data_IF_596259543935
#
_entry.id   IF_596259543935
#
_cell.length_a   1.000
_cell.length_b   1.000
_cell.length_c   1.000
_cell.angle_alpha   90.00
_cell.angle_beta   90.00
_cell.angle_gamma   90.00
#
_symmetry.space_group_name_H-M   'P 1'
#
loop_
_entity.id
_entity.type
_entity.pdbx_description
1 polymer ?
#
# COMPACT_ATOMS: atom_id res chain seq x y z
N UNK A 1 -33.14 -20.79 -4.52
CA UNK A 1 -31.68 -21.16 -5.15
C UNK A 1 -30.60 -20.74 -5.30
N UNK A 2 -30.00 -20.37 -4.64
CA UNK A 2 -28.74 -19.51 -4.71
C UNK A 2 -27.63 -19.74 -5.82
N UNK A 3 -27.68 -19.15 -6.97
CA UNK A 3 -26.53 -19.38 -8.27
C UNK A 3 -25.29 -19.97 -7.24
N UNK A 4 -24.78 -21.12 -7.27
CA UNK A 4 -23.31 -21.49 -6.99
C UNK A 4 -22.47 -21.17 -7.82
N UNK A 5 -21.99 -19.74 -7.36
CA UNK A 5 -21.00 -18.72 -7.51
C UNK A 5 -19.35 -19.39 -7.78
N UNK A 6 -19.00 -21.00 -7.33
CA UNK A 6 -17.83 -21.02 -7.28
C UNK A 6 -17.07 -22.05 -8.68
N UNK A 7 -18.94 -21.84 -9.71
CA UNK A 7 -18.11 -22.59 -11.11
C UNK A 7 -17.98 -21.54 -11.96
N UNK A 8 -17.94 -20.37 -11.63
CA UNK A 8 -17.56 -19.20 -12.29
C UNK A 8 -15.85 -19.02 -12.39
N UNK A 9 -15.08 -18.38 -13.61
CA UNK A 9 -13.93 -17.87 -13.26
C UNK A 9 -13.56 -17.24 -12.28
N UNK A 10 -12.68 -17.06 -11.40
CA UNK A 10 -12.45 -16.07 -10.64
C UNK A 10 -12.86 -14.70 -10.26
N UNK A 11 -11.73 -14.21 -12.08
CA UNK A 11 -12.87 -12.78 -12.27
C UNK A 11 -14.01 -12.31 -12.91
N UNK A 12 -14.84 -13.35 -12.85
CA UNK A 12 -16.39 -13.14 -13.62
C UNK A 12 -16.84 -13.09 -11.63
N UNK A 13 -16.60 -14.14 -10.64
CA UNK A 13 -16.89 -14.01 -9.26
C UNK A 13 -16.37 -12.68 -8.88
N UNK A 14 -15.39 -11.82 -8.97
CA UNK A 14 -14.70 -10.80 -8.28
C UNK A 14 -16.10 -9.56 -9.29
N UNK A 15 -16.72 -9.68 -9.96
CA UNK A 15 -17.62 -8.60 -10.07
C UNK A 15 -18.98 -8.63 -9.94
N UNK A 16 -19.30 -10.09 -9.26
CA UNK A 16 -20.25 -10.06 -8.74
C UNK A 16 -21.10 -9.19 -7.47
N UNK A 17 -20.44 -9.03 -6.75
CA UNK A 17 -20.63 -8.24 -5.84
C UNK A 17 -21.19 -6.75 -5.99
N UNK A 18 -20.57 -6.16 -7.10
CA UNK A 18 -20.72 -4.83 -7.23
C UNK A 18 -22.19 -4.94 -8.33
N UNK A 19 -22.24 -6.18 -9.16
CA UNK A 19 -23.84 -6.34 -10.14
C UNK A 19 -24.33 -6.60 -9.33
N UNK A 20 -24.88 -7.24 -7.81
CA UNK A 20 -25.80 -7.66 -6.97
C UNK A 20 -25.77 -5.79 -6.18
N UNK A 21 -24.92 -5.38 -6.18
CA UNK A 21 -25.58 -3.98 -5.28
C UNK A 21 -26.19 -2.99 -6.53
N UNK A 22 -25.77 -3.10 -7.55
CA UNK A 22 -26.54 -2.22 -8.78
C UNK A 22 -27.69 -2.78 -8.97
N UNK A 23 -27.79 -3.68 -9.55
CA UNK A 23 -29.44 -4.75 -9.60
C UNK A 23 -28.90 -5.81 -8.72
N UNK A 24 -29.74 -5.77 -8.04
CA UNK A 24 -30.13 -7.35 -6.71
C UNK A 24 -31.18 -8.29 -7.64
N UNK A 25 -31.65 -8.19 -8.82
CA UNK A 25 -32.39 -8.76 -9.38
C UNK A 25 -31.58 -9.59 -10.75
N UNK A 26 -30.79 -9.43 -11.00
CA UNK A 26 -29.63 -10.07 -11.72
C UNK A 26 -29.58 -11.20 -11.23
N UNK A 27 -29.03 -11.66 -10.93
CA UNK A 27 -28.42 -13.31 -10.50
C UNK A 27 -30.25 -14.40 -9.92
N UNK A 28 -31.45 -13.27 -9.54
CA UNK A 28 -32.80 -14.02 -9.38
C UNK A 28 -33.26 -14.48 -10.86
N UNK A 29 -33.52 -13.15 -11.63
CA UNK A 29 -33.80 -13.76 -12.72
C UNK A 29 -32.82 -14.38 -13.80
N UNK A 30 -31.29 -14.76 -13.27
CA UNK A 30 -30.66 -15.58 -14.66
C UNK A 30 -30.43 -16.83 -13.84
N UNK A 31 -30.47 -16.96 -13.23
CA UNK A 31 -30.71 -18.43 -12.28
C UNK A 31 -29.96 -19.61 -12.99
N UNK A 32 -30.75 -19.64 -14.41
CA UNK A 32 -30.67 -20.71 -15.58
C UNK A 32 -30.06 -20.21 -16.52
N UNK A 33 -29.09 -18.97 -16.93
CA UNK A 33 -28.23 -18.41 -18.05
C UNK A 33 -27.23 -17.85 -17.30
N UNK A 34 -26.78 -17.69 -16.16
CA UNK A 34 -25.44 -17.21 -15.77
C UNK A 34 -24.42 -17.63 -16.42
N UNK A 35 -23.05 -17.31 -17.00
CA UNK A 35 -22.31 -17.38 -17.36
C UNK A 35 -21.33 -16.03 -17.26
N UNK A 36 -19.96 -16.66 -17.58
CA UNK A 36 -18.96 -15.39 -17.51
C UNK A 36 -19.08 -14.23 -18.27
N UNK A 37 -19.80 -14.53 -19.64
CA UNK A 37 -20.31 -13.30 -21.15
C UNK A 37 -21.09 -12.37 -20.34
N UNK A 38 -22.33 -12.93 -19.42
CA UNK A 38 -23.25 -12.54 -19.32
C UNK A 38 -22.94 -11.40 -17.90
N UNK A 39 -22.32 -12.11 -17.13
CA UNK A 39 -21.64 -10.93 -15.85
C UNK A 39 -20.63 -10.18 -16.27
N UNK A 40 -20.20 -9.93 -17.00
CA UNK A 40 -19.39 -8.84 -18.04
C UNK A 40 -19.80 -8.27 -18.77
N UNK A 41 -21.06 -8.65 -19.63
CA UNK A 41 -22.14 -7.77 -20.54
C UNK A 41 -22.94 -7.07 -19.26
N UNK A 42 -23.28 -7.53 -18.14
CA UNK A 42 -23.93 -6.88 -16.63
C UNK A 42 -22.71 -5.91 -17.01
N UNK A 43 -21.42 -6.21 -16.08
CA UNK A 43 -20.75 -4.94 -15.88
C UNK A 43 -20.74 -3.94 -16.82
N UNK A 44 -20.18 -4.92 -17.96
CA UNK A 44 -19.80 -3.09 -18.95
C UNK A 44 -20.88 -2.06 -18.49
N UNK A 45 -22.33 -2.40 -18.70
CA UNK A 45 -23.77 -1.46 -18.74
C UNK A 45 -23.43 -0.27 -17.23
N UNK A 46 -22.73 -0.56 -16.64
CA UNK A 46 -22.55 0.38 -15.52
C UNK A 46 -21.08 1.02 -15.73
N UNK A 47 -19.90 0.97 -16.79
CA UNK A 47 -18.96 1.47 -16.74
C UNK A 47 -19.41 3.24 -17.64
N UNK A 48 -18.16 4.21 -17.28
CA UNK A 48 -18.62 5.32 -18.16
C UNK A 48 -17.60 5.08 -19.40
N UNK A 49 -18.00 5.90 -20.20
CA UNK A 49 -17.18 5.88 -21.76
C UNK A 49 -15.61 6.13 -21.21
N UNK A 50 -15.43 7.14 -20.45
CA UNK A 50 -13.57 7.05 -19.54
C UNK A 50 -13.16 6.06 -19.36
N UNK A 51 -14.32 5.64 -18.21
CA UNK A 51 -13.69 3.84 -17.50
C UNK A 51 -13.10 3.01 -19.04
N UNK A 52 -14.72 3.04 -19.64
CA UNK A 52 -14.23 1.99 -20.55
C UNK A 52 -13.06 2.03 -21.47
N UNK A 53 -12.97 3.23 -21.96
CA UNK A 53 -11.68 3.56 -22.89
C UNK A 53 -10.36 3.53 -22.34
N UNK A 54 -10.36 3.15 -20.53
CA UNK A 54 -8.82 3.37 -20.09
C UNK A 54 -8.89 1.75 -19.89
N UNK A 55 -9.94 0.92 -19.67
CA UNK A 55 -10.13 -0.28 -19.63
C UNK A 55 -9.39 -0.61 -21.33
N UNK A 56 -10.09 -0.48 -22.39
CA UNK A 56 -9.23 -0.88 -23.45
C UNK A 56 -7.94 -0.71 -23.65
N UNK A 57 -7.43 0.68 -23.54
CA UNK A 57 -6.34 1.64 -23.32
C UNK A 57 -5.17 0.31 -22.51
N UNK A 58 -5.53 -0.53 -21.26
CA UNK A 58 -4.94 -1.16 -20.50
C UNK A 58 -4.73 -2.46 -21.46
N UNK A 59 -5.84 -2.69 -22.02
CA UNK A 59 -5.83 -3.99 -22.72
C UNK A 59 -4.70 -3.96 -24.01
N UNK A 60 -4.44 -2.68 -24.46
CA UNK A 60 -3.44 -2.62 -25.62
C UNK A 60 -2.24 -2.72 -25.43
N UNK A 61 -1.88 -2.49 -23.90
CA UNK A 61 -0.36 -2.33 -23.48
C UNK A 61 0.12 -3.54 -23.48
N UNK A 62 1.45 -3.87 -23.89
CA UNK A 62 1.53 -4.97 -24.28
C UNK A 62 2.45 -5.15 -22.74
N UNK A 63 2.37 -5.06 -21.83
CA UNK A 63 3.43 -5.15 -20.85
C UNK A 63 2.46 -6.06 -19.97
N UNK A 64 3.35 -7.07 -19.23
CA UNK A 64 2.85 -8.29 -18.51
C UNK A 64 1.81 -8.31 -17.73
N UNK A 65 2.74 -7.18 -16.39
CA UNK A 65 1.92 -6.65 -15.61
C UNK A 65 1.26 -4.93 -15.78
N UNK A 66 0.05 -5.58 -15.85
CA UNK A 66 -0.60 -3.98 -15.43
C UNK A 66 -0.40 -3.58 -14.23
N UNK A 67 0.28 -2.25 -13.81
CA UNK A 67 0.23 -1.59 -12.44
C UNK A 67 -0.30 -0.04 -12.67
N UNK A 68 -1.00 -0.08 -11.93
CA UNK A 68 -1.93 1.14 -11.92
C UNK A 68 -1.08 2.27 -10.46
N UNK A 69 -1.17 4.05 -10.81
CA UNK A 69 -0.87 4.45 -9.37
C UNK A 69 -2.00 4.73 -8.94
N UNK A 70 -2.38 5.70 -8.09
CA UNK A 70 -3.43 5.95 -7.41
C UNK A 70 -4.64 7.43 -8.41
N UNK A 71 -3.93 7.74 -9.20
CA UNK A 71 -4.48 8.76 -10.39
C UNK A 71 -5.30 7.82 -11.22
N UNK A 72 -4.29 6.99 -12.15
CA UNK A 72 -5.26 6.37 -12.65
C UNK A 72 -6.19 5.01 -12.05
N UNK A 73 -5.70 4.30 -10.38
CA UNK A 73 -7.64 3.70 -10.51
C UNK A 73 -8.47 4.99 -10.21
N UNK A 74 -7.88 6.29 -10.11
CA UNK A 74 -9.52 7.04 -9.58
C UNK A 74 -10.58 7.27 -10.71
N UNK A 75 -9.63 6.97 -12.01
CA UNK A 75 -10.66 7.05 -13.07
C UNK A 75 -11.13 5.87 -13.69
N UNK A 76 -11.18 4.58 -12.90
CA UNK A 76 -12.32 3.68 -12.86
C UNK A 76 -12.69 3.22 -11.90
N UNK A 77 -13.85 4.04 -11.66
CA UNK A 77 -14.91 4.33 -10.48
C UNK A 77 -15.28 3.08 -10.37
N UNK A 78 -15.83 2.36 -11.45
CA UNK A 78 -16.75 0.74 -10.71
C UNK A 78 -15.55 -0.22 -10.49
N UNK A 79 -14.40 0.03 -11.54
CA UNK A 79 -13.96 -1.58 -11.76
C UNK A 79 -12.82 -1.19 -9.76
N UNK A 80 -12.60 0.18 -9.34
CA UNK A 80 -12.23 -0.11 -8.75
C UNK A 80 -13.02 -0.25 -7.13
N UNK A 81 -14.20 -0.72 -7.48
CA UNK A 81 -15.21 -1.35 -6.39
C UNK A 81 -14.93 -2.58 -6.22
N UNK A 82 -14.71 -3.39 -7.18
CA UNK A 82 -14.51 -4.72 -7.36
C UNK A 82 -12.71 -5.28 -6.74
N UNK A 83 -12.99 -6.94 -6.52
CA UNK A 83 -12.28 -7.33 -6.20
C UNK A 83 -10.52 -7.67 -7.24
N UNK A 84 -11.55 -7.27 -9.00
CA UNK A 84 -10.36 -7.20 -9.76
C UNK A 84 -8.86 -6.67 -9.33
N UNK A 85 -9.31 -5.50 -9.14
CA UNK A 85 -8.43 -4.18 -8.86
C UNK A 85 -7.75 -4.63 -7.50
N UNK A 86 -6.60 -5.14 -7.21
CA UNK A 86 -5.78 -5.27 -5.80
C UNK A 86 -4.44 -4.25 -5.42
N UNK A 87 -4.86 -4.00 -4.48
CA UNK A 87 -3.31 -3.50 -3.71
C UNK A 87 -1.96 -3.94 -3.52
N UNK A 88 -1.06 -3.48 -4.15
CA UNK A 88 -0.02 -4.06 -4.43
C UNK A 88 1.28 -3.19 -3.28
N UNK A 89 0.77 -2.08 -3.64
CA UNK A 89 1.74 -1.06 -1.98
C UNK A 89 0.73 0.03 -1.75
N UNK A 90 0.71 1.21 -1.17
CA UNK A 90 0.11 2.35 -0.02
C UNK A 90 -0.76 2.57 -1.85
N UNK A 91 0.07 3.24 -2.51
CA UNK A 91 -0.11 3.92 -4.06
C UNK A 91 -0.21 3.30 -5.18
N UNK A 92 0.50 1.69 -4.94
CA UNK A 92 0.37 0.99 -6.36
C UNK A 92 -1.01 -0.12 -6.72
N UNK A 93 -1.58 -0.32 -7.52
CA UNK A 93 -2.52 -1.43 -8.04
C UNK A 93 -2.25 -2.21 -8.82
N UNK A 94 -2.29 -3.71 -9.00
CA UNK A 94 -2.73 -4.72 -9.81
C UNK A 94 -3.78 -5.04 -10.47
N UNK A 95 -4.25 -4.42 -11.89
CA UNK A 95 -5.12 -5.78 -12.40
C UNK A 95 -4.97 -6.92 -12.94
N UNK A 96 -5.74 -7.94 -12.62
CA UNK A 96 -5.94 -9.28 -12.98
C UNK A 96 -5.91 -9.17 -14.68
N UNK A 97 -4.53 -9.56 -15.36
CA UNK A 97 -4.57 -10.27 -16.48
C UNK A 97 -6.06 -11.19 -17.32
N UNK A 98 -6.32 -12.13 -16.47
CA UNK A 98 -7.47 -12.80 -16.84
C UNK A 98 -8.61 -12.20 -17.14
N UNK A 99 -8.88 -11.22 -16.07
CA UNK A 99 -10.12 -10.11 -16.20
C UNK A 99 -9.81 -9.45 -17.38
N UNK A 100 -8.60 -8.82 -17.59
CA UNK A 100 -8.70 -8.05 -18.65
C UNK A 100 -8.69 -8.78 -20.02
N UNK A 101 -7.83 -9.79 -20.33
CA UNK A 101 -8.16 -10.75 -21.42
C UNK A 101 -10.17 -11.47 -21.57
N UNK A 102 -11.18 -11.52 -20.31
CA UNK A 102 -12.12 -11.82 -20.41
C UNK A 102 -13.05 -10.55 -21.29
N UNK A 103 -12.32 -9.53 -20.05
CA UNK A 103 -13.12 -8.21 -21.16
C UNK A 103 -13.07 -7.99 -22.27
N UNK A 104 -11.66 -8.73 -23.46
CA UNK A 104 -11.73 -8.26 -24.83
C UNK A 104 -11.86 -9.19 -25.37
N UNK A 105 -12.27 -10.56 -24.64
CA UNK A 105 -13.27 -11.63 -25.01
C UNK A 105 -14.40 -10.95 -25.47
N UNK A 106 -15.43 -11.06 -24.17
CA UNK A 106 -16.86 -11.10 -23.91
C UNK A 106 -17.44 -9.71 -24.09
N UNK A 107 -16.51 -8.39 -24.09
CA UNK A 107 -16.92 -7.41 -24.50
C UNK A 107 -16.31 -6.67 -25.51
N UNK A 108 -15.28 -6.50 -25.94
CA UNK A 108 -14.48 -5.92 -27.24
C UNK A 108 -14.40 -7.05 -28.44
N UNK A 109 -14.96 -8.39 -28.53
CA UNK A 109 -14.96 -9.55 -29.47
C UNK A 109 -13.67 -9.43 -29.80
N UNK A 110 -12.75 -10.01 -29.04
CA UNK A 110 -11.08 -10.34 -29.06
C UNK A 110 -10.81 -9.07 -30.32
N UNK A 111 -10.89 -7.78 -30.13
CA UNK A 111 -10.52 -6.80 -30.76
C UNK A 111 -8.76 -6.88 -30.80
N UNK A 112 -8.25 -7.22 -29.30
CA UNK A 112 -6.54 -7.18 -29.35
C UNK A 112 -6.14 -8.73 -29.00
N UNK A 113 -4.82 -8.54 -29.35
CA UNK A 113 -4.18 -10.19 -29.13
C UNK A 113 -4.53 -10.23 -27.66
N UNK A 114 -4.30 -12.07 -26.77
CA UNK A 114 -4.81 -12.14 -25.77
C UNK A 114 -3.35 -11.79 -24.84
N UNK A 115 -3.40 -11.14 -23.91
CA UNK A 115 -2.37 -10.71 -22.80
C UNK A 115 -1.77 -12.43 -22.55
N UNK A 116 -0.37 -11.96 -22.05
CA UNK A 116 0.37 -13.53 -21.30
C UNK A 116 -0.39 -13.35 -20.08
N UNK A 117 -0.47 -14.74 -19.80
CA UNK A 117 -0.70 -14.89 -17.91
C UNK A 117 0.55 -14.59 -17.55
N UNK A 118 0.52 -14.38 -16.43
CA UNK A 118 1.40 -14.28 -15.13
C UNK A 118 1.85 -15.70 -14.92
N UNK A 119 3.03 -16.07 -15.01
CA UNK A 119 4.37 -17.12 -14.49
C UNK A 119 3.79 -17.36 -13.13
N UNK A 120 3.32 -18.81 -13.01
CA UNK A 120 3.61 -19.13 -10.96
C UNK A 120 4.46 -18.45 -10.10
N UNK A 121 5.61 -17.96 -10.81
CA UNK A 121 6.43 -17.23 -9.66
C UNK A 121 5.81 -15.90 -9.75
N UNK A 122 5.26 -15.02 -10.53
CA UNK A 122 4.88 -13.56 -10.77
C UNK A 122 3.09 -13.37 -10.25
N UNK A 123 2.54 -14.52 -10.89
CA UNK A 123 1.54 -14.59 -9.45
C UNK A 123 1.78 -14.76 -7.98
N UNK A 124 2.66 -15.73 -7.72
CA UNK A 124 2.89 -16.06 -6.28
C UNK A 124 2.92 -14.31 -5.22
N UNK A 125 4.45 -13.86 -6.34
CA UNK A 125 4.74 -12.55 -5.61
C UNK A 125 3.63 -11.39 -5.51
N UNK A 126 2.93 -11.27 -6.51
CA UNK A 126 1.78 -10.15 -6.43
C UNK A 126 0.88 -10.92 -5.54
N UNK A 127 0.19 -11.95 -5.17
CA UNK A 127 -0.45 -12.53 -4.33
C UNK A 127 -0.08 -12.27 -3.03
N UNK A 128 1.30 -12.48 -2.28
CA UNK A 128 1.81 -12.05 -1.54
C UNK A 128 1.86 -10.97 -1.15
N UNK A 129 1.96 -10.14 -2.17
CA UNK A 129 1.96 -8.24 -1.84
C UNK A 129 0.88 -7.92 -1.97
N UNK A 130 -0.29 -8.45 -2.08
CA UNK A 130 -1.55 -8.19 -2.34
C UNK A 130 -1.70 -8.77 -1.22
N UNK A 131 -1.42 -9.72 -0.50
CA UNK A 131 -2.24 -10.18 1.26
C UNK A 131 -1.44 -9.28 2.15
N UNK A 132 -0.47 -8.62 2.02
CA UNK A 132 0.37 -7.98 2.57
C UNK A 132 -0.54 -6.71 3.08
N UNK A 133 -1.06 -5.74 1.87
CA UNK A 133 -1.91 -4.68 1.64
C UNK A 133 -3.10 -4.93 2.43
N UNK A 134 -3.86 -5.91 2.39
CA UNK A 134 -4.82 -6.06 2.57
C UNK A 134 -4.64 -6.32 3.76
N UNK A 135 -3.80 -6.88 4.44
CA UNK A 135 -3.67 -7.02 6.06
C UNK A 135 -2.99 -5.74 6.83
N UNK A 136 -2.33 -5.14 5.91
CA UNK A 136 -1.77 -3.80 6.59
C UNK A 136 -3.25 -2.97 6.45
N UNK A 137 -3.95 -3.05 5.41
CA UNK A 137 -5.03 -2.06 5.89
C UNK A 137 -6.05 -2.57 6.72
N UNK A 138 -5.73 -3.89 7.01
CA UNK A 138 -6.96 -3.72 8.37
C UNK A 138 -6.47 -3.33 9.39
N UNK A 139 -5.18 -3.77 9.82
CA UNK A 139 -4.37 -3.52 10.77
C UNK A 139 -4.38 -2.12 10.92
N UNK A 140 -4.76 -1.85 10.00
CA UNK A 140 -4.46 0.16 9.92
C UNK A 140 -5.33 0.92 10.66
N UNK A 141 -6.69 0.13 10.84
CA UNK A 141 -7.90 0.39 11.25
C UNK A 141 -7.78 -0.05 12.85
N UNK A 142 -6.94 -0.87 13.10
CA UNK A 142 -6.74 -1.26 14.97
C UNK A 142 -6.15 -0.51 15.95
N UNK A 143 -7.73 -0.02 16.74
CA UNK A 143 -7.41 0.76 17.56
C UNK A 143 -6.29 0.41 18.57
N UNK A 144 -5.57 0.61 19.99
CA UNK A 144 -5.28 0.18 20.77
C UNK A 144 -6.02 -0.91 21.82
N UNK A 145 -7.26 -0.12 22.04
CA UNK A 145 -8.18 -1.22 23.18
C UNK A 145 -8.68 -2.28 22.37
N UNK A 146 -9.09 -1.88 21.05
CA UNK A 146 -9.43 -3.12 19.99
C UNK A 146 -7.89 -3.88 20.25
N UNK A 147 -7.11 -3.67 20.16
CA UNK A 147 -5.88 -4.60 19.81
C UNK A 147 -5.88 -5.88 21.16
N UNK A 148 -5.91 -4.37 22.19
CA UNK A 148 -5.77 -5.49 23.64
C UNK A 148 -6.59 -6.11 23.71
N UNK A 149 -7.87 -5.84 23.24
CA UNK A 149 -9.09 -7.04 23.88
C UNK A 149 -9.06 -8.21 22.51
N UNK A 150 -8.56 -8.19 21.51
CA UNK A 150 -8.66 -9.56 20.34
C UNK A 150 -7.83 -10.08 20.82
N UNK A 151 -6.40 -9.64 21.51
CA UNK A 151 -5.11 -10.36 21.39
C UNK A 151 -4.59 -10.70 22.78
N UNK A 152 -5.19 -9.96 23.95
CA UNK A 152 -4.65 -10.44 25.42
C UNK A 152 -6.00 -10.85 26.02
N UNK A 153 -5.26 -12.16 26.78
CA UNK A 153 -6.01 -12.24 28.17
C UNK A 153 -6.36 -11.44 29.39
N UNK A 154 -7.16 -11.88 30.43
CA UNK A 154 -7.52 -10.82 31.01
C UNK A 154 -6.10 -10.96 31.93
N UNK A 155 -5.60 -12.28 32.50
CA UNK A 155 -4.29 -12.33 33.00
C UNK A 155 -3.12 -12.17 32.55
N UNK A 156 -2.73 -12.13 30.86
CA UNK A 156 -1.72 -10.90 30.15
C UNK A 156 -1.93 -9.75 30.36
N UNK A 157 -3.08 -8.97 30.43
CA UNK A 157 -3.00 -7.53 30.31
C UNK A 157 -2.69 -7.30 32.42
N UNK A 158 -3.39 -8.35 33.10
CA UNK A 158 -2.82 -7.71 34.53
C UNK A 158 -0.75 -8.13 34.73
N UNK A 159 -0.86 -8.75 33.62
CA UNK A 159 0.99 -9.02 33.81
C UNK A 159 1.58 -7.73 33.17
N UNK A 160 0.64 -6.94 32.28
CA UNK A 160 1.13 -5.79 31.74
C UNK A 160 1.05 -4.75 32.69
N UNK A 161 0.02 -4.85 33.70
CA UNK A 161 -0.12 -3.90 34.68
C UNK A 161 0.91 -4.37 35.92
N UNK A 162 1.08 -5.26 36.02
CA UNK A 162 2.55 -5.51 37.29
C UNK A 162 3.93 -5.18 36.43
N UNK A 163 4.19 -5.58 35.16
CA UNK A 163 5.10 -4.97 34.97
C UNK A 163 5.48 -3.75 34.91
N UNK A 164 4.49 -2.77 34.82
CA UNK A 164 4.65 -1.13 34.43
C UNK A 164 3.86 -0.84 36.07
N UNK A 165 3.78 -1.17 36.98
CA UNK A 165 3.09 -1.16 38.33
C UNK A 165 1.95 -0.04 38.11
N UNK A 166 1.32 -0.33 37.39
CA UNK A 166 -0.35 0.01 37.60
C UNK A 166 -0.91 -0.43 38.68
N UNK A 167 -2.25 0.44 38.81
CA UNK A 167 -2.76 -0.13 40.36
C UNK A 167 -4.03 -0.21 39.98
N UNK A 168 -4.73 -1.11 40.69
CA UNK A 168 -6.43 -0.73 40.67
C UNK A 168 -7.15 -1.99 40.00
N UNK A 169 -5.88 -3.18 38.99
CA UNK A 169 -6.60 -3.90 37.83
C UNK A 169 -7.79 -5.53 38.49
N UNK A 170 -6.94 -5.60 39.82
CA UNK A 170 -7.19 -6.94 40.83
C UNK A 170 -8.18 -7.77 40.15
N UNK A 171 -9.39 -6.76 40.78
CA UNK A 171 -10.84 -7.30 40.33
C UNK A 171 -11.50 -6.32 39.12
N UNK A 172 -10.99 -5.87 38.47
CA UNK A 172 -11.61 -5.20 37.12
C UNK A 172 -12.27 -6.13 36.05
N UNK A 173 -13.37 -5.39 35.50
CA UNK A 173 -13.34 -6.52 34.10
C UNK A 173 -12.40 -5.95 33.23
N UNK A 174 -12.06 -6.74 32.31
CA UNK A 174 -11.42 -7.03 30.72
C UNK A 174 -11.07 -5.54 30.57
N UNK A 175 -12.32 -4.71 29.96
CA UNK A 175 -12.88 -3.08 29.81
C UNK A 175 -12.08 -2.46 30.46
N UNK A 176 -11.86 -2.47 31.71
CA UNK A 176 -11.55 -1.93 33.02
C UNK A 176 -9.67 -1.84 32.88
N UNK A 177 -8.97 -2.91 32.58
CA UNK A 177 -7.53 -3.18 32.73
C UNK A 177 -7.19 -2.62 31.37
N UNK A 178 -8.00 -2.72 30.27
CA UNK A 178 -7.74 -2.35 29.26
C UNK A 178 -7.49 -0.97 28.97
N UNK A 179 -8.71 -0.05 29.55
CA UNK A 179 -8.74 1.40 29.76
C UNK A 179 -7.61 2.19 30.79
N UNK A 180 -7.57 1.42 31.47
CA UNK A 180 -6.02 1.69 32.67
C UNK A 180 -4.89 1.44 31.90
N UNK A 181 -4.84 0.58 31.12
CA UNK A 181 -3.38 0.23 30.44
C UNK A 181 -3.35 1.45 29.74
N UNK A 182 -4.21 1.65 28.17
CA UNK A 182 -4.64 2.67 27.71
C UNK A 182 -4.04 4.00 28.10
N UNK A 183 -4.90 4.53 28.97
CA UNK A 183 -4.84 5.92 29.79
C UNK A 183 -2.87 5.96 30.54
N UNK A 184 -2.56 4.89 30.53
CA UNK A 184 -1.07 5.15 31.56
C UNK A 184 -0.41 4.87 30.03
N UNK A 185 -0.25 4.13 29.12
CA UNK A 185 0.61 4.43 28.22
C UNK A 185 0.11 5.61 27.10
N UNK A 186 -1.29 6.38 27.06
CA UNK A 186 -1.18 7.50 26.83
C UNK A 186 0.02 8.94 27.93
N UNK A 187 -0.49 8.95 28.75
CA UNK A 187 0.07 9.63 29.67
C UNK A 187 1.34 9.46 30.08
N UNK A 188 2.27 8.38 29.38
CA UNK A 188 3.60 8.52 29.55
C UNK A 188 4.36 7.18 29.02
N UNK A 189 4.03 7.27 27.76
CA UNK A 189 4.59 6.55 26.81
C UNK A 189 5.93 6.06 26.66
N UNK A 190 7.19 6.86 27.13
CA UNK A 190 8.53 6.96 27.02
C UNK A 190 8.84 6.05 28.44
N UNK A 191 8.27 6.30 29.48
CA UNK A 191 8.67 5.30 30.74
C UNK A 191 8.07 3.78 30.24
N UNK A 192 6.89 3.00 29.11
CA UNK A 192 6.75 1.99 28.90
C UNK A 192 7.82 1.63 27.68
N UNK A 193 8.41 2.67 27.06
CA UNK A 193 9.61 1.86 26.12
C UNK A 193 10.81 1.72 26.58
N UNK A 194 10.94 2.57 27.74
CA UNK A 194 12.03 3.14 28.18
C UNK A 194 12.47 1.57 29.13
N UNK A 195 11.48 0.40 29.47
CA UNK A 195 11.42 -0.91 29.75
C UNK A 195 11.77 -1.65 28.76
N UNK A 196 11.94 -1.61 27.87
CA UNK A 196 11.92 -2.86 26.27
C UNK A 196 13.11 -3.41 26.64
N UNK A 197 13.56 -4.59 26.23
CA UNK A 197 14.51 -4.93 25.82
C UNK A 197 15.67 -5.04 24.41
N UNK A 198 16.34 -4.62 24.20
CA UNK A 198 17.13 -4.65 22.77
C UNK A 198 16.19 -5.51 21.56
N UNK A 199 16.11 -6.71 21.81
CA UNK A 199 15.55 -7.58 20.70
C UNK A 199 14.05 -6.46 20.34
N UNK A 200 13.22 -6.48 21.43
CA UNK A 200 12.27 -5.66 21.12
C UNK A 200 11.85 -4.01 20.45
N UNK A 201 13.31 -3.07 20.64
CA UNK A 201 13.74 -2.15 20.49
C UNK A 201 14.13 -2.03 18.90
N UNK A 202 14.44 -3.42 18.64
CA UNK A 202 15.05 -3.51 17.35
C UNK A 202 13.82 -3.79 16.47
N UNK A 203 12.82 -4.71 16.86
CA UNK A 203 11.21 -4.78 15.85
C UNK A 203 10.78 -3.73 15.62
N UNK A 204 10.81 -2.47 16.99
CA UNK A 204 10.26 -1.07 16.95
C UNK A 204 11.13 -0.70 15.93
N UNK A 205 12.26 -0.62 15.76
CA UNK A 205 13.03 0.00 14.66
C UNK A 205 13.02 -0.22 13.41
N UNK A 206 12.63 -1.62 13.16
CA UNK A 206 12.25 -1.91 11.78
C UNK A 206 10.59 -1.02 11.48
N UNK A 207 10.11 -1.32 12.12
CA UNK A 207 8.63 -0.51 11.87
C UNK A 207 8.77 1.21 11.82
N UNK A 208 9.68 1.48 11.87
CA UNK A 208 10.21 3.17 12.19
C UNK A 208 10.71 3.21 10.79
N UNK A 209 11.96 2.36 10.87
CA UNK A 209 12.70 2.63 9.02
C UNK A 209 11.91 2.26 8.01
N UNK A 210 10.74 1.38 8.08
CA UNK A 210 10.14 0.81 6.99
C UNK A 210 8.93 1.22 7.13
N UNK A 211 8.67 2.80 7.98
CA UNK A 211 7.54 3.75 8.37
C UNK A 211 6.39 2.83 8.24
N UNK A 212 6.11 1.37 8.59
CA UNK A 212 4.88 1.08 8.85
C UNK A 212 4.57 0.53 9.96
N UNK A 213 3.38 0.25 10.01
CA UNK A 213 2.59 -0.45 11.25
C UNK A 213 2.38 -2.02 11.07
N UNK A 214 2.95 -2.55 10.11
CA UNK A 214 3.21 -4.16 9.62
C UNK A 214 4.29 -4.52 9.24
N UNK A 215 4.82 -5.62 9.19
CA UNK A 215 5.61 -6.44 8.73
C UNK A 215 5.46 -7.56 8.59
N UNK A 216 6.57 -8.39 7.84
CA UNK A 216 6.23 -9.76 7.64
C UNK A 216 7.23 -10.38 8.89
N UNK A 217 6.64 -11.48 8.82
CA UNK A 217 7.38 -12.46 10.14
C UNK A 217 8.43 -12.79 9.63
N UNK A 218 8.53 -13.27 8.50
CA UNK A 218 9.73 -13.44 7.89
C UNK A 218 11.47 -12.44 8.14
N UNK A 219 10.57 -11.43 7.99
CA UNK A 219 11.54 -10.30 8.32
C UNK A 219 11.67 -9.79 9.86
N UNK A 220 10.98 -9.93 10.48
CA UNK A 220 10.63 -9.84 11.78
C UNK A 220 12.10 -10.99 12.59
N UNK A 221 11.80 -12.10 11.90
CA UNK A 221 13.01 -13.02 12.17
C UNK A 221 12.67 -13.55 13.96
N UNK A 222 14.14 -14.33 14.45
CA UNK A 222 13.37 -14.27 15.54
C UNK A 222 13.14 -13.23 17.51
N UNK A 223 13.27 -12.32 16.71
CA UNK A 223 12.89 -10.77 17.34
C UNK A 223 11.85 -11.31 18.45
N UNK A 224 12.12 -10.46 19.61
CA UNK A 224 11.25 -10.81 20.55
C UNK A 224 9.45 -10.32 20.63
N UNK A 225 8.70 -10.82 20.75
CA UNK A 225 7.22 -10.74 20.22
C UNK A 225 6.62 -9.91 21.43
N UNK A 226 7.34 -9.94 22.82
CA UNK A 226 6.87 -10.29 23.95
C UNK A 226 6.60 -8.37 24.64
N UNK A 227 6.74 -7.75 23.63
CA UNK A 227 6.34 -5.84 23.46
C UNK A 227 4.85 -6.19 23.49
N UNK A 228 4.18 -5.66 24.39
CA UNK A 228 2.60 -5.59 24.42
C UNK A 228 1.77 -4.84 23.17
N UNK A 229 2.73 -3.80 23.30
CA UNK A 229 2.24 -3.13 21.66
C UNK A 229 2.32 -3.51 20.53
N UNK A 230 3.23 -5.05 20.45
CA UNK A 230 3.32 -5.84 19.22
C UNK A 230 2.28 -6.80 18.95
N UNK A 231 1.88 -6.96 18.31
CA UNK A 231 1.21 -8.38 18.07
C UNK A 231 1.01 -9.31 16.55
N UNK A 232 0.38 -10.44 16.38
CA UNK A 232 0.94 -11.14 15.23
C UNK A 232 -0.69 -11.69 14.39
N UNK A 233 -0.86 -11.66 13.79
CA UNK A 233 -1.89 -12.15 12.86
C UNK A 233 -1.85 -13.85 13.15
N UNK A 234 -2.36 -14.02 14.04
CA UNK A 234 -2.71 -15.83 14.75
C UNK A 234 -4.29 -15.88 13.93
N UNK A 235 -4.86 -16.97 13.12
CA UNK A 235 -3.72 -18.18 13.31
C UNK A 235 -2.60 -18.44 12.11
N UNK A 236 -2.09 -17.07 11.33
CA UNK A 236 -1.65 -17.29 10.16
C UNK A 236 -0.35 -16.93 10.27
N UNK A 237 0.20 -16.50 11.22
CA UNK A 237 1.68 -15.74 11.78
C UNK A 237 2.53 -15.65 10.51
N UNK A 238 2.04 -14.69 9.40
CA UNK A 238 2.92 -14.31 8.48
C UNK A 238 2.84 -12.66 8.48
N UNK A 239 2.38 -11.75 9.44
CA UNK A 239 2.36 -10.49 9.95
C UNK A 239 2.87 -10.28 11.52
N UNK A 240 3.41 -9.32 11.79
CA UNK A 240 3.93 -8.73 13.38
C UNK A 240 3.62 -7.66 12.85
N UNK A 241 2.33 -6.56 13.89
CA UNK A 241 1.58 -5.48 13.19
C UNK A 241 1.67 -4.71 14.93
N UNK A 242 1.44 -3.61 14.53
CA UNK A 242 1.28 -2.95 16.16
C UNK A 242 0.44 -0.94 15.51
N UNK A 243 -0.86 -1.20 16.50
CA UNK A 243 -1.79 -0.18 16.22
C UNK A 243 -1.05 1.38 15.51
N UNK A 244 -1.59 1.89 14.82
CA UNK A 244 -1.37 2.85 14.21
C UNK A 244 -0.84 4.16 14.66
N UNK A 245 -1.64 3.80 15.91
CA UNK A 245 -1.53 5.14 17.08
C UNK A 245 -0.36 4.94 17.75
N UNK A 246 0.33 3.51 17.62
CA UNK A 246 1.65 3.61 18.71
C UNK A 246 3.11 3.43 17.22
N UNK A 247 2.66 3.86 16.04
CA UNK A 247 3.95 4.22 15.10
C UNK A 247 4.39 5.45 14.97
N UNK A 248 3.45 6.35 15.73
CA UNK A 248 4.24 8.05 15.50
C UNK A 248 5.01 7.87 17.13
N UNK A 249 3.64 7.25 17.88
CA UNK A 249 4.82 7.36 19.57
C UNK A 249 5.85 6.69 19.36
N UNK A 250 6.30 5.71 18.86
CA UNK A 250 7.48 4.86 18.61
C UNK A 250 8.51 6.04 17.62
N UNK A 251 8.28 6.75 16.81
CA UNK A 251 9.05 7.22 15.56
C UNK A 251 9.47 8.65 17.18
N UNK A 252 8.57 9.19 17.53
CA UNK A 252 8.47 10.40 18.52
C UNK A 252 9.22 9.77 20.05
N UNK A 253 9.59 9.33 20.17
CA UNK A 253 10.48 8.22 21.31
C UNK A 253 11.91 8.54 20.74
N UNK A 254 12.20 7.43 19.71
CA UNK A 254 13.45 7.36 18.99
C UNK A 254 14.00 9.08 19.01
N UNK A 255 13.39 9.65 17.95
CA UNK A 255 13.72 11.59 17.35
C UNK A 255 13.83 12.13 18.84
N UNK A 256 13.12 12.20 20.11
CA UNK A 256 13.14 12.85 21.61
C UNK A 256 14.84 12.14 22.19
N UNK A 257 15.01 10.77 22.36
CA UNK A 257 15.63 10.46 22.89
C UNK A 257 17.09 10.32 22.09
N UNK A 258 17.14 11.04 20.67
CA UNK A 258 18.44 10.89 20.08
C UNK A 258 18.72 9.49 19.00
N UNK A 259 17.71 8.77 19.37
CA UNK A 259 18.20 7.04 18.87
C UNK A 259 18.48 6.74 17.25
N UNK A 260 19.29 6.57 16.68
CA UNK A 260 19.20 5.99 15.26
C UNK A 260 19.22 4.71 15.40
N UNK A 261 17.42 4.32 14.51
CA UNK A 261 16.65 2.99 14.69
C UNK A 261 17.59 1.73 13.78
N UNK A 262 19.17 2.36 12.67
CA UNK A 262 19.69 1.57 12.02
C UNK A 262 20.85 0.71 13.60
N UNK A 263 20.96 1.60 14.42
CA UNK A 263 21.70 0.90 15.27
C UNK A 263 21.04 -0.14 16.05
N UNK A 264 19.79 -0.23 16.34
CA UNK A 264 19.34 -1.52 16.79
C UNK A 264 18.99 -2.95 15.61
N UNK A 265 19.49 -2.44 14.47
CA UNK A 265 19.08 -3.44 13.38
C UNK A 265 20.29 -4.49 13.32
N UNK A 266 20.34 -5.65 13.48
CA UNK A 266 21.47 -6.88 12.81
C UNK A 266 22.09 -6.35 12.05
N UNK A 267 23.68 -6.58 11.84
CA UNK A 267 24.63 -6.15 11.16
C UNK A 267 24.28 -7.14 9.57
N UNK A 268 24.10 -8.36 9.95
CA UNK A 268 23.23 -8.88 8.43
C UNK A 268 22.51 -8.01 7.79
N UNK A 269 21.35 -7.60 8.42
CA UNK A 269 20.12 -6.88 8.00
C UNK A 269 20.53 -5.74 7.61
N UNK A 270 20.99 -4.87 8.24
CA UNK A 270 21.53 -3.36 8.30
C UNK A 270 21.15 -3.01 6.70
N UNK A 271 22.11 -3.56 5.43
CA UNK A 271 22.17 -2.90 4.61
C UNK A 271 20.42 -3.57 3.58
N UNK A 272 19.83 -4.19 3.87
CA UNK A 272 18.40 -4.93 3.87
C UNK A 272 17.74 -3.97 3.84
N UNK A 273 17.68 -4.15 5.00
CA UNK A 273 16.78 -3.04 6.04
C UNK A 273 16.54 -1.21 5.40
N UNK A 274 18.27 -0.90 5.19
CA UNK A 274 18.13 0.31 4.85
C UNK A 274 18.16 0.99 3.04
N UNK A 275 17.76 -0.42 2.54
CA UNK A 275 17.41 -0.02 1.19
C UNK A 275 16.28 0.08 1.20
N UNK A 276 15.48 -1.11 1.76
CA UNK A 276 14.18 -1.22 1.83
C UNK A 276 13.38 0.15 2.00
N UNK A 277 13.98 0.58 3.20
CA UNK A 277 13.53 2.10 3.91
C UNK A 277 13.86 3.23 3.17
N UNK A 278 14.54 3.23 2.16
CA UNK A 278 14.90 4.54 1.27
C UNK A 278 13.83 3.90 0.41
N UNK A 279 13.56 2.80 -0.38
CA UNK A 279 12.56 2.12 -1.40
C UNK A 279 11.16 3.00 -1.10
N UNK A 280 10.85 2.33 0.37
CA UNK A 280 9.37 2.84 0.55
C UNK A 280 9.39 4.46 0.87
N UNK A 281 10.50 5.10 1.54
CA UNK A 281 10.84 6.38 1.39
C UNK A 281 10.23 6.93 -0.14
N UNK A 282 11.09 6.85 -1.18
CA UNK A 282 10.71 6.80 -2.50
C UNK A 282 9.06 7.11 -2.99
N UNK A 283 8.81 5.69 -2.71
CA UNK A 283 7.54 5.20 -3.08
C UNK A 283 6.21 5.88 -2.51
N UNK A 284 6.64 6.27 -1.04
CA UNK A 284 5.79 7.69 -0.92
C UNK A 284 5.52 8.84 -1.18
N UNK A 285 7.19 9.49 -1.59
CA UNK A 285 7.27 10.67 -2.35
C UNK A 285 6.60 10.49 -3.46
N UNK A 286 6.04 9.24 -4.31
CA UNK A 286 5.32 8.93 -5.41
C UNK A 286 4.11 8.40 -4.90
N UNK A 287 3.33 8.94 -5.99
CA UNK A 287 3.29 10.01 -7.51
C UNK A 287 3.14 11.35 -6.75
N UNK A 288 3.72 12.11 -7.39
CA UNK A 288 3.71 13.79 -6.98
C UNK A 288 2.19 14.01 -7.45
N UNK A 289 1.86 14.78 -6.50
CA UNK A 289 0.61 15.57 -6.40
C UNK A 289 0.57 16.56 -7.55
N UNK A 290 -0.75 16.21 -8.42
CA UNK A 290 -1.01 16.91 -9.54
C UNK A 290 -1.82 18.26 -9.03
N UNK A 291 -2.54 18.49 -8.27
CA UNK A 291 -3.32 19.53 -7.88
C UNK A 291 -2.42 20.46 -6.30
N UNK A 292 -1.50 19.88 -6.08
CA UNK A 292 -0.85 20.70 -4.95
C UNK A 292 0.77 20.97 -5.23
N UNK A 293 0.77 22.33 -5.99
CA UNK A 293 2.37 22.53 -6.19
C UNK A 293 3.11 22.62 -5.73
N UNK A 294 3.15 23.24 -3.75
CA UNK A 294 3.83 23.27 -2.72
C UNK A 294 3.86 22.04 -2.46
N UNK A 295 3.24 20.70 -2.57
CA UNK A 295 3.23 19.67 -1.67
C UNK A 295 4.29 18.60 -2.98
N UNK A 296 4.05 19.01 -4.05
CA UNK A 296 4.96 18.83 -5.44
C UNK A 296 6.46 19.03 -5.59
N UNK A 297 6.62 20.58 -4.74
CA UNK A 297 8.13 20.94 -4.57
C UNK A 297 8.53 20.35 -3.00
N UNK A 298 7.75 20.05 -2.01
CA UNK A 298 8.59 19.91 -0.94
C UNK A 298 9.01 18.04 -1.13
N UNK A 299 8.17 17.31 -1.66
CA UNK A 299 8.51 16.43 -2.23
C UNK A 299 9.44 16.10 -3.31
N UNK A 300 9.56 16.21 -4.24
CA UNK A 300 10.87 16.33 -4.89
C UNK A 300 12.12 17.11 -4.48
N UNK A 301 12.25 18.33 -3.07
CA UNK A 301 13.09 18.66 -2.48
C UNK A 301 13.70 17.60 -1.31
N UNK A 302 12.01 16.75 -1.21
CA UNK A 302 13.08 15.39 0.04
C UNK A 302 13.78 14.36 -0.76
N UNK A 303 13.50 13.84 -2.19
CA UNK A 303 13.97 13.38 -3.25
C UNK A 303 15.31 13.54 -3.67
N UNK A 304 15.44 14.85 -3.25
CA UNK A 304 16.74 15.79 -4.26
C UNK A 304 17.71 15.72 -3.09
N UNK A 305 17.56 15.26 -1.80
CA UNK A 305 18.49 15.71 -0.45
C UNK A 305 19.08 14.23 -0.41
N UNK A 306 18.82 13.04 -0.78
CA UNK A 306 19.38 11.94 -0.81
C UNK A 306 19.80 11.06 -2.51
N UNK A 307 20.91 10.95 -2.65
CA UNK A 307 21.54 10.99 -3.63
C UNK A 307 21.27 9.17 -4.75
N UNK A 308 20.44 8.56 -3.65
CA UNK A 308 20.37 7.30 -4.39
C UNK A 308 18.54 7.39 -5.14
N UNK A 309 17.90 8.22 -4.65
CA UNK A 309 16.65 8.85 -4.50
C UNK A 309 16.46 9.25 -6.03
N UNK A 310 17.44 10.45 -5.50
CA UNK A 310 17.65 11.64 -6.63
C UNK A 310 18.16 10.75 -8.07
N UNK A 311 18.83 9.60 -7.92
CA UNK A 311 19.51 9.04 -9.08
C UNK A 311 18.23 8.37 -9.57
N UNK A 312 17.54 7.30 -8.87
CA UNK A 312 16.29 6.65 -9.16
C UNK A 312 15.26 7.35 -9.82
N UNK A 313 14.86 8.61 -8.97
CA UNK A 313 14.00 9.82 -9.82
C UNK A 313 14.10 10.12 -11.15
N UNK A 314 15.49 10.39 -11.80
CA UNK A 314 16.42 10.66 -13.10
C UNK A 314 15.94 9.76 -13.94
N UNK A 315 16.48 8.69 -13.04
CA UNK A 315 16.15 7.80 -14.12
C UNK A 315 14.49 7.11 -14.57
N UNK A 316 14.11 6.91 -13.42
CA UNK A 316 12.34 6.83 -14.17
C UNK A 316 12.18 7.55 -14.81
N UNK A 317 12.09 8.69 -14.66
CA UNK A 317 12.11 9.85 -15.29
C UNK A 317 12.66 9.65 -16.59
N UNK A 318 13.77 9.58 -17.35
CA UNK A 318 14.65 9.05 -18.35
C UNK A 318 14.14 8.06 -19.50
N UNK A 319 13.78 7.05 -18.47
CA UNK A 319 13.22 5.87 -19.08
C UNK A 319 11.57 5.73 -19.32
N UNK A 320 10.64 6.63 -18.66
CA UNK A 320 9.44 6.67 -19.18
C UNK A 320 9.35 7.59 -20.14
N UNK A 321 10.17 7.74 -21.55
CA UNK A 321 9.78 8.11 -22.13
C UNK A 321 9.57 10.43 -22.04
N UNK A 322 9.79 10.51 -21.12
CA UNK A 322 9.79 12.08 -20.87
C UNK A 322 11.62 12.22 -21.17
N UNK A 323 11.50 12.36 -22.72
CA UNK A 323 12.67 13.52 -22.95
C UNK A 323 12.07 14.92 -23.05
N UNK A 324 12.12 15.16 -21.39
CA UNK A 324 11.49 16.50 -21.47
C UNK A 324 12.47 18.05 -22.31
N UNK A 325 12.03 18.92 -22.92
CA UNK A 325 13.06 19.76 -23.13
C UNK A 325 13.90 19.78 -22.05
N UNK A 326 14.87 20.40 -22.51
CA UNK A 326 16.20 20.81 -21.88
C UNK A 326 15.61 22.13 -20.57
N UNK A 327 14.78 22.72 -20.66
CA UNK A 327 14.10 23.87 -20.07
C UNK A 327 13.08 23.10 -19.17
N UNK A 328 11.94 22.10 -19.50
CA UNK A 328 11.56 21.38 -18.21
C UNK A 328 12.46 20.44 -17.26
N UNK A 329 13.87 19.76 -18.11
CA UNK A 329 14.75 19.26 -17.06
C UNK A 329 15.58 20.32 -15.87
N UNK A 330 15.46 21.32 -16.39
CA UNK A 330 16.41 22.41 -15.79
C UNK A 330 15.35 23.03 -14.23
N UNK A 331 13.54 22.52 -14.56
CA UNK A 331 13.07 23.27 -13.90
C UNK A 331 12.55 22.21 -12.67
N UNK A 332 12.52 20.83 -13.30
CA UNK A 332 12.70 19.66 -12.16
C UNK A 332 13.94 19.53 -11.31
N UNK A 333 15.10 19.73 -11.77
CA UNK A 333 16.19 20.06 -11.14
C UNK A 333 16.60 21.46 -10.06
N UNK A 334 15.82 22.57 -10.50
CA UNK A 334 15.87 23.33 -9.10
C UNK A 334 14.41 22.74 -8.24
N UNK A 335 13.72 22.44 -8.53
CA UNK A 335 13.01 21.89 -7.40
C UNK A 335 13.48 20.71 -6.34
N UNK A 336 14.22 19.58 -7.47
CA UNK A 336 14.99 18.60 -6.68
C UNK A 336 16.34 19.50 -5.62
N UNK A 337 17.04 20.29 -6.02
CA UNK A 337 17.83 21.28 -5.57
C UNK A 337 17.15 21.96 -4.59
N UNK A 338 16.04 21.94 -4.22
CA UNK A 338 15.36 23.02 -3.24
C UNK A 338 15.38 24.37 -3.27
N UNK A 339 15.76 25.06 -4.69
CA UNK A 339 15.49 26.21 -5.30
C UNK A 339 14.69 27.17 -5.88
N UNK A 340 13.42 25.95 -5.19
CA UNK A 340 12.03 26.72 -5.86
C UNK A 340 11.33 27.31 -4.60
N UNK A 341 11.51 28.81 -4.93
CA UNK A 341 10.57 29.71 -4.13
C UNK A 341 9.92 30.05 -4.35
N UNK A 342 8.89 29.75 -5.21
CA UNK A 342 7.32 30.39 -5.51
C UNK A 342 6.56 29.08 -6.01
N UNK A 343 6.46 27.50 -5.33
CA UNK A 343 5.66 26.78 -6.15
C UNK A 343 4.51 27.02 -6.96
N UNK A 344 3.67 27.92 -7.21
CA UNK A 344 2.66 28.07 -7.93
C UNK A 344 2.81 28.78 -9.52
N UNK A 345 3.83 29.54 -8.84
CA UNK A 345 4.95 29.73 -10.27
C UNK A 345 5.56 29.07 -11.46
N UNK A 346 6.33 28.09 -10.36
CA UNK A 346 7.32 26.92 -10.85
C UNK A 346 5.97 26.07 -11.53
N UNK A 347 5.14 25.50 -10.52
CA UNK A 347 3.87 24.70 -11.62
C UNK A 347 2.93 24.99 -12.81
N UNK A 348 3.21 26.63 -12.65
CA UNK A 348 2.64 27.00 -13.93
C UNK A 348 3.50 27.27 -15.31
N UNK A 349 5.13 27.39 -14.84
CA UNK A 349 6.04 27.26 -15.50
C UNK A 349 6.55 25.97 -16.41
N UNK A 350 6.14 25.06 -15.39
CA UNK A 350 6.43 23.73 -15.55
C UNK A 350 5.03 23.22 -16.59
N UNK A 351 4.09 23.22 -16.04
CA UNK A 351 2.84 23.15 -17.06
C UNK A 351 2.81 23.45 -18.48
N UNK A 352 3.16 24.63 -18.45
CA UNK A 352 3.27 25.23 -19.85
C UNK A 352 4.11 25.45 -20.95
N UNK A 353 5.69 24.73 -20.32
CA UNK A 353 6.59 24.11 -20.97
C UNK A 353 6.10 22.42 -21.40
N UNK A 354 5.28 22.29 -20.82
CA UNK A 354 4.96 20.51 -20.86
C UNK A 354 3.92 20.69 -21.77
N UNK A 355 3.01 21.65 -22.34
CA UNK A 355 1.69 22.04 -22.98
C UNK A 355 2.25 22.58 -24.16
N UNK A 356 3.90 22.77 -24.25
CA UNK A 356 4.47 23.28 -25.87
C UNK A 356 5.19 22.14 -26.41
N UNK A 357 5.65 21.10 -25.77
CA UNK A 357 6.42 20.16 -26.58
C UNK A 357 5.07 18.78 -26.92
N UNK A 358 5.25 18.32 -27.39
CA UNK A 358 4.12 17.35 -27.64
C UNK A 358 4.83 15.58 -27.19
N UNK A 359 4.40 15.94 -25.83
CA UNK A 359 4.73 14.62 -25.15
C UNK A 359 2.70 13.94 -24.75
N UNK A 360 3.15 12.73 -24.92
CA UNK A 360 2.00 11.80 -24.78
C UNK A 360 2.41 11.52 -23.93
N UNK A 361 1.77 11.68 -22.75
CA UNK A 361 1.92 11.32 -21.00
C UNK A 361 1.76 9.53 -21.17
N UNK A 362 3.04 9.12 -21.72
CA UNK A 362 2.75 7.03 -22.15
C UNK A 362 2.67 7.13 -20.37
N UNK A 363 1.45 6.64 -19.83
CA UNK A 363 1.84 5.86 -18.63
C UNK A 363 2.07 4.80 -18.41
N UNK A 364 3.25 4.34 -17.83
CA UNK A 364 3.81 3.28 -17.26
C UNK A 364 4.95 3.06 -16.82
N UNK A 365 4.72 2.69 -15.47
CA UNK A 365 5.78 2.88 -14.59
C UNK A 365 6.58 1.11 -14.18
N UNK A 366 7.37 1.23 -14.83
CA UNK A 366 8.30 0.41 -15.09
C UNK A 366 9.15 -0.14 -13.72
N UNK A 367 8.34 -0.64 -13.17
CA UNK A 367 9.24 -1.24 -11.42
C UNK A 367 9.94 -2.49 -11.75
N UNK A 368 11.19 -2.07 -11.57
CA UNK A 368 11.93 -3.77 -11.77
C UNK A 368 11.44 -4.40 -10.07
N UNK A 369 10.76 -5.49 -10.67
CA UNK A 369 10.54 -6.76 -9.37
C UNK A 369 11.94 -7.11 -8.82
N UNK A 370 13.09 -6.90 -9.89
CA UNK A 370 14.73 -7.70 -8.98
C UNK A 370 14.61 -7.77 -7.75
N UNK A 371 14.19 -6.83 -6.80
CA UNK A 371 13.90 -6.25 -5.31
C UNK A 371 13.13 -7.10 -4.58
N UNK A 372 11.72 -7.82 -5.48
CA UNK A 372 10.51 -8.85 -4.49
C UNK A 372 11.20 -10.76 -4.96
N UNK A 373 12.58 -10.67 -5.81
CA UNK A 373 12.92 -11.98 -6.15
C UNK A 373 13.83 -13.07 -5.77
N UNK A 374 13.60 -12.54 -3.79
CA UNK A 374 14.72 -13.20 -3.41
C UNK A 374 13.86 -14.30 -2.28
#
# INVERSE_FOLDING_TARGET
MKVNRNTLDPSAQKLCDLIEEKNPRFFTKNLYILNEEAIFKEFAQYLSEEEAFIIELLIQNEQKEVILGEAELQLLEQLNQTEVVQPISPVMYFIDNDFLNLYNHFILNDRYPKRPLLSSKEAQSIGEAVQKQRMGRHYQKLSFSEALDAYFSVDMLKDICRGFGLKGFSKGKKSDIIHLIEKAFKDDSDAFLDTFLPDELSLLAQFVLLDTNCIPIKQAGELSLNAFIINTNQPFDTLVFMPPEYLDTVKGYFEKKHLDPLDFIPAAQRDEIAEASKNIRFERLMPLPTDSPAIKVNKLEKIGKDATMRKRFLANNEVNGMKHSEKVRKLILKALDGKVKNPNQWNQELQHQLQIGDVQVGSSNIIDFSHYRK
#
